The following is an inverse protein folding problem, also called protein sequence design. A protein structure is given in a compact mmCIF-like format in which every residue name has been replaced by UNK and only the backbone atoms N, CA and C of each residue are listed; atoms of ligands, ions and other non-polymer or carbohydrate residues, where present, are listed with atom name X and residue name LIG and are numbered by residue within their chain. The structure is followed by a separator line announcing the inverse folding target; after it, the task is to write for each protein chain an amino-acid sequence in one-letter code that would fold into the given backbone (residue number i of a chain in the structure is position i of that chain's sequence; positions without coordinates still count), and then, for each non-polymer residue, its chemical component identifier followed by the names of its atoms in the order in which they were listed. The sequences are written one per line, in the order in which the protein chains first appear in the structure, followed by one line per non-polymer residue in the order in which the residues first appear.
data_IF_254563182765
#
_entry.id   IF_254563182765
#
_cell.length_a   1.000
_cell.length_b   1.000
_cell.length_c   1.000
_cell.angle_alpha   90.00
_cell.angle_beta   90.00
_cell.angle_gamma   90.00
#
_symmetry.space_group_name_H-M   'P 1'
#
loop_
_entity.id
_entity.type
_entity.pdbx_description
1 polymer ?
#
# COMPACT_ATOMS: atom_id res chain seq x y z
N UNK A 1 14.54 -10.90 -3.89
CA UNK A 1 14.34 -9.88 -4.89
C UNK A 1 13.47 -8.64 -3.80
N UNK A 2 13.46 -7.57 -4.06
CA UNK A 2 13.07 -6.43 -2.98
C UNK A 2 11.90 -6.46 -4.03
N UNK A 3 10.25 -5.91 -3.33
CA UNK A 3 9.16 -5.31 -3.80
C UNK A 3 8.49 -4.64 -2.84
N UNK A 4 8.00 -3.93 -3.39
CA UNK A 4 7.25 -2.66 -2.30
C UNK A 4 5.89 -2.68 -3.12
N UNK A 5 5.11 -2.35 -2.13
CA UNK A 5 3.64 -2.90 -2.74
C UNK A 5 2.60 -1.04 -2.62
N UNK A 6 1.95 -1.08 -3.75
CA UNK A 6 1.10 -0.28 -3.63
C UNK A 6 -0.04 -0.06 -2.82
N UNK A 7 -0.46 0.91 -1.62
CA UNK A 7 -0.69 0.72 -0.77
C UNK A 7 -2.74 0.75 -0.65
N UNK A 8 -2.67 0.00 -1.55
CA UNK A 8 -4.18 -0.76 -2.11
C UNK A 8 -4.16 -2.47 -1.72
N UNK A 9 -2.90 -3.17 -1.87
CA UNK A 9 -2.56 -4.23 -1.30
C UNK A 9 -2.65 -4.46 0.21
N UNK A 10 -3.65 -5.60 0.64
CA UNK A 10 -4.18 -6.28 2.17
C UNK A 10 -2.17 -6.76 2.41
N UNK A 11 -1.78 -6.11 3.01
CA UNK A 11 -0.38 -6.87 3.66
C UNK A 11 -0.31 -7.21 4.95
N UNK A 12 -0.42 -8.67 5.58
CA UNK A 12 -0.92 -9.14 7.11
C UNK A 12 -0.60 -7.84 8.19
N UNK A 13 -1.17 -7.84 8.99
CA UNK A 13 -0.62 -7.44 10.09
C UNK A 13 -0.20 -5.52 9.77
N UNK A 14 -0.61 -5.31 8.94
CA UNK A 14 -0.66 -3.43 8.09
C UNK A 14 -2.20 -3.20 7.95
N UNK A 15 -2.32 -1.36 8.15
CA UNK A 15 -3.32 -1.34 7.75
C UNK A 15 -3.36 -1.01 6.43
N UNK A 16 -4.19 -1.05 5.36
CA UNK A 16 -4.10 -0.64 4.74
C UNK A 16 -5.69 1.01 4.13
N UNK A 17 -4.67 1.75 3.68
CA UNK A 17 -4.76 3.15 3.70
C UNK A 17 -5.89 3.71 2.80
N UNK A 18 -5.46 3.12 1.49
CA UNK A 18 -5.44 3.49 0.08
C UNK A 18 -5.23 5.12 -0.22
N UNK A 19 -4.46 5.37 0.73
CA UNK A 19 -4.11 6.77 0.48
C UNK A 19 -4.88 7.92 0.80
N UNK A 20 -6.26 7.25 1.78
CA UNK A 20 -7.21 8.14 2.51
C UNK A 20 -6.99 7.94 4.15
N UNK A 21 -7.29 8.69 4.88
CA UNK A 21 -7.63 9.27 5.68
C UNK A 21 -8.38 8.60 6.48
N UNK A 22 -9.79 8.82 5.99
CA UNK A 22 -10.85 7.93 7.00
C UNK A 22 -10.66 6.52 7.01
N UNK A 23 -9.77 5.88 6.51
CA UNK A 23 -8.79 4.42 6.61
C UNK A 23 -8.02 4.06 7.82
N UNK A 24 -7.54 5.55 8.71
CA UNK A 24 -6.45 5.19 9.71
C UNK A 24 -6.73 4.34 10.44
N UNK A 25 -8.25 4.36 10.90
CA UNK A 25 -8.48 3.70 12.19
C UNK A 25 -8.78 1.92 11.96
N UNK A 26 -8.98 1.74 10.70
CA UNK A 26 -9.30 0.53 10.74
C UNK A 26 -8.70 -0.48 10.91
N UNK A 27 -9.24 -1.90 11.31
CA UNK A 27 -8.13 -3.20 12.02
C UNK A 27 -7.22 -3.32 10.75
N UNK A 28 -6.07 -3.80 10.98
CA UNK A 28 -5.14 -4.13 10.17
C UNK A 28 -5.33 -5.40 9.45
N UNK A 29 -5.12 -5.83 8.07
CA UNK A 29 -5.63 -7.07 7.74
C UNK A 29 -4.92 -7.92 8.11
N UNK A 30 -6.01 -9.03 7.92
CA UNK A 30 -5.42 -10.39 8.69
C UNK A 30 -4.84 -11.42 8.07
N UNK A 31 -4.94 -11.17 6.69
CA UNK A 31 -4.41 -12.08 5.29
C UNK A 31 -3.81 -11.00 4.49
N UNK A 32 -2.59 -11.55 3.78
CA UNK A 32 -1.73 -10.48 2.68
C UNK A 32 -3.43 -11.11 1.77
N UNK A 33 -3.01 -9.81 0.42
CA UNK A 33 -3.48 -10.01 -0.82
C UNK A 33 -3.21 -11.17 -1.52
N UNK A 34 -3.90 -11.93 -2.32
CA UNK A 34 -3.01 -12.77 -3.22
C UNK A 34 -1.90 -12.85 -3.60
N UNK A 35 -1.78 -11.68 -4.28
CA UNK A 35 -0.29 -11.43 -5.26
C UNK A 35 0.46 -10.97 -4.01
N UNK A 36 0.49 -10.40 -2.89
CA UNK A 36 1.28 -10.58 -1.90
C UNK A 36 1.85 -12.25 -1.15
N UNK A 37 1.14 -12.42 -1.10
CA UNK A 37 0.95 -13.62 -0.52
C UNK A 37 1.57 -14.75 -1.65
N UNK A 38 1.49 -15.15 -3.02
CA UNK A 38 1.93 -15.55 -3.83
C UNK A 38 3.72 -15.00 -3.71
N UNK A 39 4.08 -13.90 -3.87
CA UNK A 39 5.23 -13.27 -4.65
C UNK A 39 6.09 -13.39 -3.11
N UNK A 40 5.45 -13.78 -1.54
CA UNK A 40 5.90 -13.84 -0.28
C UNK A 40 6.73 -15.47 -0.55
N UNK A 41 5.95 -15.99 -0.80
CA UNK A 41 5.89 -17.36 -1.12
C UNK A 41 7.58 -17.64 -2.30
N UNK A 42 7.08 -16.79 -3.40
CA UNK A 42 8.17 -17.31 -3.64
C UNK A 42 9.78 -16.49 -3.81
N UNK A 43 9.93 -15.65 -2.51
CA UNK A 43 11.35 -15.36 -1.90
C UNK A 43 11.41 -14.32 -1.98
N UNK A 44 10.30 -13.47 -2.58
CA UNK A 44 10.16 -11.70 -2.74
C UNK A 44 10.14 -11.27 -1.14
N UNK A 45 11.07 -10.23 -1.06
CA UNK A 45 11.20 -9.49 0.51
C UNK A 45 10.21 -8.03 0.02
N UNK A 46 9.10 -7.92 1.32
CA UNK A 46 8.38 -6.65 1.34
C UNK A 46 9.22 -5.35 1.61
N UNK A 47 9.32 -4.51 1.02
CA UNK A 47 10.25 -3.29 1.64
C UNK A 47 9.25 -2.57 2.21
N UNK A 48 7.81 -2.37 2.05
CA UNK A 48 7.14 -2.18 2.70
C UNK A 48 5.77 -1.12 1.28
N UNK A 49 5.03 -0.19 2.13
CA UNK A 49 3.73 0.07 1.66
C UNK A 49 4.12 1.56 0.29
N UNK A 50 3.55 2.25 -0.75
CA UNK A 50 4.08 3.10 -1.61
C UNK A 50 2.88 4.25 -1.37
N UNK A 51 3.08 5.17 -1.43
CA UNK A 51 1.99 6.30 -1.22
C UNK A 51 1.18 6.49 -2.87
N UNK A 52 0.03 6.84 -2.94
CA UNK A 52 -0.68 7.30 -4.36
C UNK A 52 -1.75 8.08 -3.73
N UNK A 53 -2.51 8.57 -4.77
CA UNK A 53 -3.64 9.44 -4.87
C UNK A 53 -4.75 8.82 -4.12
N UNK A 54 -5.16 9.58 -3.64
CA UNK A 54 -6.77 8.92 -2.72
C UNK A 54 -7.59 8.01 -3.49
N UNK A 55 -7.44 7.01 -2.89
CA UNK A 55 -8.25 5.63 -3.63
C UNK A 55 -8.14 5.50 -4.60
N UNK A 56 -6.95 5.62 -5.51
CA UNK A 56 -6.11 5.45 -6.83
C UNK A 56 -7.42 6.73 -7.72
N UNK A 57 -8.10 7.54 -7.02
CA UNK A 57 -8.74 8.59 -7.82
C UNK A 57 -8.17 9.69 -8.52
N UNK A 58 -7.09 9.24 -9.04
CA UNK A 58 -6.06 10.30 -9.68
C UNK A 58 -4.55 9.72 -10.60
N UNK A 59 -4.52 9.55 -11.90
CA UNK A 59 -2.85 9.68 -12.05
C UNK A 59 -1.79 10.26 -12.13
N UNK A 60 -2.24 11.56 -11.11
CA UNK A 60 -1.10 12.55 -10.64
C UNK A 60 -0.34 12.14 -9.49
N UNK A 61 -0.68 11.45 -8.90
CA UNK A 61 -0.13 10.76 -7.82
C UNK A 61 -0.45 12.38 -6.50
N UNK A 62 -1.31 13.02 -6.47
CA UNK A 62 -1.53 13.68 -5.80
C UNK A 62 -2.02 13.29 -4.48
N UNK A 63 -1.77 13.72 -3.31
CA UNK A 63 -1.99 13.58 -2.29
C UNK A 63 -2.11 14.60 -1.32
N UNK A 64 -2.95 15.34 -0.59
CA UNK A 64 -3.27 15.98 0.63
C UNK A 64 -2.88 15.57 2.12
N UNK A 65 -3.04 14.60 1.95
CA UNK A 65 -2.80 13.85 3.33
C UNK A 65 -1.74 13.10 3.59
N UNK A 66 -1.24 12.23 2.80
CA UNK A 66 0.04 11.61 2.95
C UNK A 66 1.20 12.36 2.22
N UNK A 67 0.78 13.40 1.50
CA UNK A 67 2.34 14.30 0.70
C UNK A 67 1.94 13.82 -0.97
N UNK A 68 2.58 14.59 -1.49
CA UNK A 68 2.28 14.29 -2.78
C UNK A 68 3.89 13.57 -3.30
N UNK A 69 4.28 12.55 -3.64
CA UNK A 69 5.62 11.93 -4.03
C UNK A 69 6.51 13.23 -5.01
N UNK A 70 7.68 12.95 -4.71
CA UNK A 70 8.84 13.44 -5.45
C UNK A 70 8.91 12.90 -6.54
N UNK A 71 8.65 13.21 -8.10
CA UNK A 71 10.16 12.85 -9.33
C UNK A 71 11.61 12.66 -8.62
N UNK A 72 12.10 11.87 -8.43
CA UNK A 72 13.56 11.96 -8.18
C UNK A 72 14.38 12.28 -9.43
#
# INVERSE_FOLDING_TARGET
MPVAWKDLFDVAGCVTTAGATVRNNLSPALLDAPSVGLLARAGMVSLGKTNLSEFAYSGLGLNPHFGTPINP
#
